data_IF_043446597116
#
_entry.id   IF_043446597116
#
_cell.length_a   1.000
_cell.length_b   1.000
_cell.length_c   1.000
_cell.angle_alpha   90.00
_cell.angle_beta   90.00
_cell.angle_gamma   90.00
#
_symmetry.space_group_name_H-M   'P 1'
#
loop_
_entity.id
_entity.type
_entity.pdbx_description
1 polymer ?
#
# COMPACT_ATOMS: atom_id res chain seq x y z
N UNK A 1 9.98 3.69 -24.00
CA UNK A 1 12.00 3.50 -23.19
C UNK A 1 11.68 1.90 -23.46
N UNK A 2 13.17 1.26 -23.22
CA UNK A 2 13.75 -0.02 -22.63
C UNK A 2 14.18 0.74 -21.40
N UNK A 3 12.71 -1.34 -20.62
CA UNK A 3 12.75 -0.91 -19.29
C UNK A 3 14.79 -1.29 -18.95
N UNK A 4 15.33 -1.38 -18.24
CA UNK A 4 16.61 -1.94 -17.55
C UNK A 4 16.23 -2.64 -16.23
N UNK A 5 17.22 -3.20 -16.14
CA UNK A 5 17.25 -4.53 -15.09
C UNK A 5 17.69 -3.85 -13.77
N UNK A 6 17.12 -3.73 -12.34
CA UNK A 6 17.36 -2.99 -11.54
C UNK A 6 18.87 -3.78 -10.80
N UNK A 7 18.98 -5.10 -10.91
CA UNK A 7 20.55 -4.69 -10.69
C UNK A 7 21.89 -4.15 -11.60
N UNK A 8 21.42 -4.77 -13.18
CA UNK A 8 22.39 -3.47 -13.83
C UNK A 8 22.08 -2.33 -13.58
N UNK A 9 21.45 -1.09 -13.67
CA UNK A 9 21.18 -0.67 -13.06
C UNK A 9 22.31 0.02 -11.80
N UNK A 10 22.13 -0.59 -10.86
CA UNK A 10 23.11 -0.63 -9.48
C UNK A 10 24.32 -1.78 -10.15
N UNK A 11 24.64 -2.33 -10.95
CA UNK A 11 25.74 -3.04 -11.49
C UNK A 11 26.81 -4.24 -10.16
N UNK A 12 25.43 -4.90 -9.92
CA UNK A 12 25.71 -5.59 -9.21
C UNK A 12 24.79 -6.76 -9.82
N UNK A 13 25.62 -8.19 -9.10
CA UNK A 13 25.07 -9.60 -9.79
C UNK A 13 23.41 -9.86 -9.12
N UNK A 14 23.18 -10.54 -9.35
CA UNK A 14 21.41 -10.72 -9.21
C UNK A 14 21.65 -11.70 -7.72
N UNK A 15 22.72 -12.44 -7.50
CA UNK A 15 22.60 -12.91 -5.81
C UNK A 15 23.33 -12.03 -5.18
N UNK A 16 23.34 -10.88 -4.68
CA UNK A 16 23.63 -9.48 -4.43
C UNK A 16 23.49 -10.13 -3.06
N UNK A 17 23.54 -9.54 -2.06
CA UNK A 17 23.36 -9.61 -0.73
C UNK A 17 23.27 -8.10 -0.33
N UNK A 18 22.56 -7.64 0.64
CA UNK A 18 21.63 -6.43 1.39
C UNK A 18 23.09 -5.37 1.52
N UNK A 19 24.01 -5.57 1.74
CA UNK A 19 25.18 -5.08 2.07
C UNK A 19 25.72 -4.42 0.67
N UNK A 20 25.97 -5.23 -0.53
CA UNK A 20 26.52 -5.28 -1.57
C UNK A 20 25.57 -3.88 -2.54
N UNK A 21 24.10 -4.28 -2.24
CA UNK A 21 22.90 -3.51 -2.33
C UNK A 21 23.18 -1.68 -2.00
N UNK A 22 23.57 -2.02 -0.74
CA UNK A 22 23.29 -0.73 -0.35
C UNK A 22 24.91 0.23 -0.20
N UNK A 23 26.06 -0.79 -0.61
CA UNK A 23 27.07 0.06 -1.17
C UNK A 23 27.20 0.33 -2.59
N UNK A 24 26.33 -0.46 -3.15
CA UNK A 24 26.58 0.23 -5.31
C UNK A 24 25.84 1.34 -5.12
N UNK A 25 24.20 1.62 -4.15
CA UNK A 25 23.11 2.41 -3.95
C UNK A 25 24.12 3.82 -3.63
N UNK A 26 25.29 3.81 -2.75
CA UNK A 26 25.94 4.87 -2.16
C UNK A 26 26.57 5.56 -2.84
N UNK A 27 27.76 4.77 -3.91
CA UNK A 27 28.50 5.09 -4.46
C UNK A 27 28.07 5.53 -5.67
N UNK A 28 26.50 5.09 -6.64
CA UNK A 28 26.38 5.68 -7.61
C UNK A 28 25.36 6.94 -7.15
N UNK A 29 24.50 7.14 -5.96
CA UNK A 29 24.44 8.01 -5.23
C UNK A 29 25.06 9.08 -5.23
N UNK A 30 26.27 9.17 -4.89
CA UNK A 30 27.22 10.24 -4.65
C UNK A 30 27.89 10.84 -6.28
N UNK A 31 27.93 9.64 -7.12
CA UNK A 31 27.66 9.98 -9.11
C UNK A 31 27.50 10.90 -9.19
N UNK A 32 25.95 10.08 -9.30
CA UNK A 32 24.91 10.77 -10.39
C UNK A 32 23.89 12.15 -8.93
N UNK A 33 24.10 12.57 -8.17
CA UNK A 33 24.20 13.48 -7.06
C UNK A 33 23.70 14.43 -8.08
N UNK A 34 22.52 15.28 -7.60
CA UNK A 34 22.01 16.67 -8.29
C UNK A 34 22.71 18.17 -8.25
N UNK A 35 23.19 17.70 -6.89
CA UNK A 35 24.36 18.60 -6.20
C UNK A 35 25.68 18.95 -7.12
N UNK A 36 25.84 17.99 -7.75
CA UNK A 36 27.36 17.53 -8.55
C UNK A 36 27.15 17.69 -10.03
N UNK A 37 26.40 17.58 -10.17
CA UNK A 37 25.36 17.58 -11.80
C UNK A 37 24.57 18.52 -12.36
N UNK A 38 24.46 19.80 -11.75
CA UNK A 38 23.48 20.86 -11.54
C UNK A 38 23.81 20.87 -13.60
N UNK A 39 22.26 20.85 -13.66
CA UNK A 39 21.70 21.21 -14.94
C UNK A 39 22.21 19.94 -16.16
N UNK A 40 22.18 18.83 -15.48
CA UNK A 40 22.45 17.05 -16.66
C UNK A 40 21.53 16.56 -16.04
N UNK A 41 19.94 16.79 -16.98
CA UNK A 41 18.78 15.74 -17.09
C UNK A 41 19.49 14.56 -17.10
N UNK A 42 20.23 13.88 -18.19
CA UNK A 42 20.40 12.37 -17.98
C UNK A 42 21.52 12.37 -16.58
N UNK A 43 22.40 12.88 -16.10
CA UNK A 43 22.48 12.65 -14.34
C UNK A 43 21.42 12.31 -13.29
N UNK A 44 20.18 13.25 -13.51
CA UNK A 44 19.03 12.97 -13.01
C UNK A 44 18.04 12.15 -12.99
N UNK A 45 17.68 11.76 -14.45
CA UNK A 45 16.98 10.35 -14.69
C UNK A 45 18.07 9.40 -14.41
N UNK A 46 19.50 8.89 -14.22
CA UNK A 46 20.02 7.75 -13.86
C UNK A 46 20.00 7.95 -12.10
N UNK A 47 20.23 9.28 -11.63
CA UNK A 47 19.73 8.97 -10.15
C UNK A 47 18.68 8.50 -9.77
N UNK A 48 17.24 8.98 -10.44
CA UNK A 48 16.32 8.18 -10.06
C UNK A 48 15.69 6.95 -10.43
N UNK A 49 16.62 6.41 -11.35
CA UNK A 49 16.31 4.76 -11.80
C UNK A 49 17.54 4.71 -10.89
N UNK A 50 18.18 4.61 -10.24
CA UNK A 50 19.72 4.32 -8.84
C UNK A 50 18.44 4.43 -7.68
N UNK A 51 17.93 5.18 -7.63
CA UNK A 51 16.96 5.26 -6.21
C UNK A 51 15.47 3.99 -6.30
N UNK A 52 15.23 3.98 -7.55
CA UNK A 52 14.04 3.01 -7.79
C UNK A 52 14.54 1.53 -7.54
N UNK A 53 15.44 1.12 -8.36
CA UNK A 53 16.51 0.15 -8.22
C UNK A 53 16.25 -0.06 -6.55
N UNK A 54 17.23 0.48 -5.90
CA UNK A 54 17.58 0.53 -4.37
C UNK A 54 16.23 0.27 -3.62
N UNK A 55 15.41 1.24 -4.06
CA UNK A 55 13.72 1.18 -3.07
C UNK A 55 13.43 -0.18 -3.14
N UNK A 56 12.95 -1.00 -4.51
CA UNK A 56 12.85 -2.38 -4.98
C UNK A 56 13.77 -3.32 -3.98
N UNK A 57 15.39 -3.08 -4.53
CA UNK A 57 15.97 -4.47 -3.94
C UNK A 57 16.25 -4.79 -2.37
N UNK A 58 16.11 -3.22 -2.04
CA UNK A 58 16.54 -3.18 -0.63
C UNK A 58 15.41 -3.57 0.31
N UNK A 59 14.05 -3.22 -0.42
CA UNK A 59 12.66 -4.17 0.94
C UNK A 59 12.78 -5.90 0.05
N UNK A 60 12.73 -7.33 0.84
CA UNK A 60 12.67 -8.17 0.22
C UNK A 60 11.82 -9.15 -0.21
N UNK A 61 10.59 -8.12 0.14
CA UNK A 61 9.18 -8.40 -0.27
C UNK A 61 9.47 -7.64 -1.72
N UNK A 62 9.56 -6.65 -2.08
CA UNK A 62 9.63 -6.13 -3.56
C UNK A 62 10.18 -6.55 -3.86
N UNK A 63 11.71 -7.01 -3.55
CA UNK A 63 12.84 -7.79 -4.60
C UNK A 63 12.43 -9.30 -4.57
N UNK A 64 11.47 -9.90 -3.88
CA UNK A 64 11.48 -11.19 -4.27
C UNK A 64 10.20 -11.15 -5.37
N UNK A 65 9.05 -10.00 -5.10
CA UNK A 65 8.22 -10.30 -5.94
C UNK A 65 9.03 -9.58 -7.43
N UNK A 66 9.31 -8.32 -7.80
CA UNK A 66 10.53 -8.20 -8.74
C UNK A 66 11.68 -9.32 -9.16
N UNK A 67 12.05 -10.14 -8.66
CA UNK A 67 12.90 -11.25 -9.07
C UNK A 67 11.87 -12.01 -10.12
N UNK A 68 10.62 -12.55 -9.45
CA UNK A 68 9.34 -13.59 -9.98
C UNK A 68 9.00 -12.88 -11.29
N UNK A 69 9.18 -11.45 -11.39
CA UNK A 69 8.02 -10.80 -12.44
C UNK A 69 8.96 -10.09 -13.30
N UNK A 70 10.51 -9.81 -12.97
CA UNK A 70 11.40 -9.37 -13.77
C UNK A 70 11.40 -9.68 -15.08
N UNK A 71 10.98 -10.76 -16.15
CA UNK A 71 10.88 -11.07 -17.47
C UNK A 71 9.52 -10.42 -18.24
N UNK A 72 8.39 -10.49 -17.19
CA UNK A 72 7.37 -9.47 -17.94
C UNK A 72 7.54 -8.09 -17.65
N UNK A 73 8.32 -7.32 -16.83
CA UNK A 73 8.74 -6.20 -16.42
C UNK A 73 10.09 -5.75 -17.57
N UNK A 74 10.85 -6.57 -17.87
CA UNK A 74 11.89 -6.21 -18.98
C UNK A 74 11.71 -6.58 -20.52
N UNK A 75 10.44 -7.23 -20.93
CA UNK A 75 9.81 -7.19 -22.04
C UNK A 75 8.97 -6.38 -22.11
N UNK A 76 8.99 -5.08 -21.36
CA UNK A 76 8.38 -3.63 -21.74
C UNK A 76 7.05 -3.93 -22.45
N UNK A 77 6.56 -2.59 -21.68
CA UNK A 77 5.61 -2.32 -22.96
C UNK A 77 5.86 -1.11 -23.78
N UNK A 78 5.52 -1.69 -25.13
CA UNK A 78 6.05 -0.18 -26.08
C UNK A 78 5.58 0.63 -25.47
N UNK A 79 6.04 1.65 -25.65
CA UNK A 79 5.09 3.10 -25.18
C UNK A 79 4.12 3.74 -26.59
N UNK A 80 4.15 2.63 -27.27
CA UNK A 80 3.23 3.02 -28.88
C UNK A 80 1.49 2.15 -27.98
N UNK A 81 0.68 2.76 -28.04
CA UNK A 81 -0.91 2.78 -28.07
C UNK A 81 -1.53 1.87 -29.21
N UNK A 82 -0.64 1.31 -29.64
CA UNK A 82 -1.12 0.37 -30.62
C UNK A 82 -1.06 -1.25 -30.41
N UNK A 83 -1.25 -1.54 -29.08
CA UNK A 83 -0.96 -2.98 -28.36
C UNK A 83 -3.13 -3.31 -28.17
N UNK A 84 -3.54 -2.45 -29.24
CA UNK A 84 -5.13 -2.70 -29.17
C UNK A 84 -5.20 -3.43 -30.48
N UNK A 85 -4.26 -3.59 -31.04
CA UNK A 85 -4.35 -4.65 -32.24
C UNK A 85 -3.77 -5.90 -32.08
N UNK A 86 -2.60 -6.61 -31.00
CA UNK A 86 -1.72 -7.90 -30.59
C UNK A 86 -2.66 -8.73 -29.83
N UNK A 87 -4.30 -9.35 -30.34
CA UNK A 87 -4.27 -10.45 -29.38
C UNK A 87 -5.06 -10.62 -28.12
N UNK A 88 -4.98 -9.64 -27.33
CA UNK A 88 -4.62 -9.37 -26.05
C UNK A 88 -5.57 -9.47 -25.33
N UNK A 89 -6.53 -10.45 -24.60
CA UNK A 89 -8.04 -9.71 -24.16
C UNK A 89 -7.52 -9.38 -22.87
N UNK A 90 -6.54 -9.14 -22.55
CA UNK A 90 -6.10 -8.87 -21.02
C UNK A 90 -5.32 -8.15 -20.90
N UNK A 91 -5.24 -6.69 -20.49
CA UNK A 91 -4.11 -5.28 -20.14
C UNK A 91 -3.00 -5.79 -19.42
N UNK A 92 -2.01 -6.20 -19.39
CA UNK A 92 -0.71 -6.58 -18.44
C UNK A 92 -0.84 -5.28 -17.72
N UNK A 93 -0.91 -5.61 -16.24
CA UNK A 93 -0.26 -4.41 -15.24
C UNK A 93 1.04 -4.42 -14.32
N UNK A 94 1.38 -5.41 -14.97
CA UNK A 94 2.53 -5.80 -14.11
C UNK A 94 3.81 -5.15 -14.35
N UNK A 95 4.06 -4.42 -16.11
CA UNK A 95 4.89 -3.64 -15.85
C UNK A 95 4.84 -2.35 -15.28
N UNK A 96 3.48 -1.92 -14.45
CA UNK A 96 3.48 -0.94 -14.30
C UNK A 96 3.56 -0.73 -12.44
N UNK A 97 4.20 -2.05 -11.64
CA UNK A 97 4.31 -2.03 -10.47
C UNK A 97 5.54 -1.65 -10.07
N UNK A 98 6.34 -1.05 -11.08
CA UNK A 98 7.70 -0.72 -10.32
C UNK A 98 7.96 0.76 -10.64
N UNK A 99 8.72 1.18 -9.80
CA UNK A 99 8.92 2.55 -8.77
C UNK A 99 9.84 3.13 -10.30
N UNK A 100 10.25 2.70 -10.76
CA UNK A 100 10.96 3.34 -12.53
C UNK A 100 9.88 3.35 -13.69
N UNK A 101 8.41 3.12 -13.56
CA UNK A 101 7.65 3.15 -14.88
C UNK A 101 7.05 4.52 -14.92
N UNK A 102 7.40 5.74 -13.93
CA UNK A 102 6.99 7.30 -14.08
C UNK A 102 8.91 7.83 -13.76
N UNK A 103 8.60 9.20 -13.71
CA UNK A 103 9.77 9.70 -14.03
C UNK A 103 9.62 11.17 -12.90
N UNK A 104 8.45 11.73 -12.49
CA UNK A 104 8.59 12.41 -11.60
C UNK A 104 6.82 12.78 -11.01
N UNK A 105 6.70 13.36 -10.22
CA UNK A 105 5.29 13.48 -9.71
C UNK A 105 4.94 14.96 -10.16
N UNK A 106 5.55 15.56 -11.43
CA UNK A 106 4.90 16.72 -11.62
C UNK A 106 3.96 16.32 -12.69
N UNK A 107 2.65 17.31 -13.21
CA UNK A 107 1.57 16.91 -13.67
C UNK A 107 2.09 17.65 -15.13
N UNK A 108 3.25 18.48 -15.74
CA UNK A 108 3.22 18.56 -16.53
C UNK A 108 4.05 17.66 -17.50
N UNK A 109 4.64 16.88 -16.82
CA UNK A 109 5.87 15.38 -17.42
C UNK A 109 4.90 14.29 -17.72
N UNK A 110 4.51 13.90 -19.00
CA UNK A 110 3.77 13.01 -19.84
C UNK A 110 3.95 11.77 -19.52
N UNK A 111 5.14 11.47 -18.81
CA UNK A 111 5.61 10.18 -18.17
C UNK A 111 5.79 10.41 -16.34
N UNK A 112 4.89 11.62 -16.00
CA UNK A 112 4.25 11.46 -14.42
C UNK A 112 3.89 10.55 -14.04
N UNK A 113 3.69 10.77 -12.53
CA UNK A 113 3.01 9.52 -11.85
C UNK A 113 1.69 9.69 -12.43
N UNK A 114 1.09 10.96 -12.19
CA UNK A 114 -0.40 11.16 -12.71
C UNK A 114 -0.88 10.67 -13.59
N UNK A 115 -0.08 11.24 -14.75
CA UNK A 115 -0.39 11.03 -15.83
C UNK A 115 -0.47 9.72 -16.33
N UNK A 116 0.52 8.87 -16.01
CA UNK A 116 1.35 7.18 -16.38
C UNK A 116 -0.24 6.72 -15.60
N UNK A 117 -0.07 7.33 -14.16
CA UNK A 117 -1.28 5.87 -13.76
C UNK A 117 -2.89 6.22 -14.18
N UNK A 118 -3.04 7.31 -14.65
CA UNK A 118 -4.68 7.45 -15.38
C UNK A 118 -4.08 7.20 -16.51
N UNK A 119 -3.84 6.99 -17.55
CA UNK A 119 -3.44 5.92 -18.44
C UNK A 119 -4.04 4.04 -18.46
N UNK A 120 -2.70 4.28 -17.30
CA UNK A 120 -3.29 2.49 -16.93
C UNK A 120 -4.54 2.64 -16.67
N UNK A 121 -5.09 3.34 -15.38
CA UNK A 121 -6.80 2.82 -15.25
C UNK A 121 -7.71 3.29 -16.18
N UNK A 122 -7.31 4.05 -17.07
CA UNK A 122 -8.62 3.88 -18.23
C UNK A 122 -8.18 2.92 -19.14
N UNK A 123 -6.92 2.53 -19.08
CA UNK A 123 -6.70 1.63 -20.24
C UNK A 123 -7.21 0.50 -19.58
N UNK A 124 -6.94 0.07 -17.84
CA UNK A 124 -7.55 -1.10 -17.54
C UNK A 124 -9.27 -1.28 -17.37
N UNK A 125 -9.80 0.30 -17.14
CA UNK A 125 -11.17 0.11 -17.60
C UNK A 125 -12.26 -0.40 -19.15
N UNK A 126 -11.16 0.12 -19.92
CA UNK A 126 -11.57 0.13 -20.97
C UNK A 126 -11.60 -0.93 -21.46
N UNK A 127 -10.53 -2.28 -21.09
CA UNK A 127 -10.05 -2.98 -21.36
C UNK A 127 -11.24 -4.36 -20.89
N UNK A 128 -12.01 -4.13 -19.36
CA UNK A 128 -13.22 -4.74 -18.71
C UNK A 128 -13.92 -4.27 -19.73
N UNK A 129 -14.26 -2.98 -19.68
CA UNK A 129 -15.64 -3.12 -20.40
C UNK A 129 -15.93 -3.43 -22.08
N UNK A 130 -14.79 -3.18 -23.04
CA UNK A 130 -14.12 -4.05 -24.14
C UNK A 130 -14.90 -5.62 -23.96
N UNK A 131 -14.42 -6.64 -23.02
CA UNK A 131 -14.28 -7.78 -22.60
C UNK A 131 -16.13 -7.87 -22.56
N UNK A 132 -16.97 -7.04 -21.87
CA UNK A 132 -18.09 -6.67 -21.38
C UNK A 132 -19.09 -6.96 -22.44
N UNK A 133 -18.34 -5.87 -23.51
CA UNK A 133 -19.30 -5.98 -24.64
C UNK A 133 -19.01 -6.88 -25.66
N UNK A 134 -18.13 -7.35 -26.10
CA UNK A 134 -17.15 -8.48 -26.72
C UNK A 134 -18.48 -9.70 -26.71
N UNK A 135 -18.84 -9.81 -25.30
CA UNK A 135 -19.67 -10.90 -25.17
C UNK A 135 -21.06 -10.33 -25.50
N UNK A 136 -21.79 -9.67 -26.00
CA UNK A 136 -22.47 -9.41 -26.53
C UNK A 136 -23.53 -8.13 -25.64
N UNK A 137 -22.70 -7.50 -24.50
CA UNK A 137 -23.95 -6.61 -24.15
C UNK A 137 -23.49 -5.64 -24.41
N UNK A 138 -25.00 -4.98 -24.79
CA UNK A 138 -24.73 -3.78 -25.96
C UNK A 138 -25.07 -2.69 -24.85
N UNK A 139 -25.87 -2.16 -24.07
CA UNK A 139 -25.93 -1.47 -23.12
C UNK A 139 -24.38 -0.94 -22.19
N UNK A 140 -23.94 0.05 -21.99
CA UNK A 140 -23.16 0.10 -21.20
C UNK A 140 -23.31 0.68 -19.82
N UNK A 141 -24.68 0.76 -19.76
CA UNK A 141 -24.90 1.46 -18.59
C UNK A 141 -25.88 -0.10 -17.50
N UNK A 142 -25.45 -1.12 -18.33
CA UNK A 142 -25.63 -2.45 -17.57
C UNK A 142 -24.25 -3.12 -17.18
N UNK A 143 -23.22 -2.38 -17.60
CA UNK A 143 -21.67 -2.77 -17.30
C UNK A 143 -21.62 -2.29 -15.42
N UNK A 144 -21.22 -3.88 -14.99
CA UNK A 144 -21.36 -3.93 -13.64
C UNK A 144 -19.94 -3.09 -12.85
N UNK A 145 -19.16 -2.60 -13.64
CA UNK A 145 -18.00 -1.66 -13.11
C UNK A 145 -18.10 0.01 -13.83
N UNK A 146 -19.14 -0.13 -13.58
CA UNK A 146 -18.75 1.14 -14.33
C UNK A 146 -18.76 2.68 -12.77
N UNK A 147 -18.66 2.23 -11.98
CA UNK A 147 -18.13 2.97 -10.80
C UNK A 147 -17.07 3.04 -10.61
N UNK A 148 -15.99 2.58 -11.40
CA UNK A 148 -14.90 2.60 -11.56
C UNK A 148 -13.99 3.79 -12.64
N UNK A 149 -15.19 4.08 -13.23
CA UNK A 149 -14.94 5.01 -14.17
C UNK A 149 -14.89 6.24 -13.31
N UNK A 150 -13.32 6.58 -12.28
CA UNK A 150 -13.53 7.52 -11.59
C UNK A 150 -12.46 7.92 -12.01
N UNK A 151 -11.92 9.82 -12.13
CA UNK A 151 -10.23 10.32 -12.55
C UNK A 151 -9.55 9.51 -11.44
N UNK A 152 -8.44 9.65 -11.98
CA UNK A 152 -7.29 9.78 -10.68
C UNK A 152 -7.30 11.10 -10.16
N UNK A 153 -7.30 12.06 -11.14
CA UNK A 153 -7.12 13.60 -10.53
C UNK A 153 -5.45 13.98 -11.25
N UNK A 154 -5.01 14.77 -10.61
CA UNK A 154 -3.48 15.50 -10.93
C UNK A 154 -2.97 15.62 -9.32
N UNK A 155 -1.55 16.09 -9.25
CA UNK A 155 -1.46 16.47 -8.00
C UNK A 155 -1.79 17.12 -7.07
N UNK A 156 -2.79 18.25 -7.59
CA UNK A 156 -3.57 18.91 -6.28
C UNK A 156 -4.74 18.92 -6.15
N UNK A 157 -5.39 17.69 -6.32
CA UNK A 157 -6.55 17.08 -6.22
C UNK A 157 -7.19 16.87 -4.80
N UNK A 158 -8.37 17.04 -4.45
CA UNK A 158 -8.71 17.14 -3.13
C UNK A 158 -8.36 15.52 -2.74
N UNK A 159 -8.33 15.27 -1.93
CA UNK A 159 -7.92 13.77 -0.93
C UNK A 159 -9.16 13.24 -1.05
N UNK A 160 -10.44 13.90 -0.16
CA UNK A 160 -11.54 13.85 0.36
C UNK A 160 -12.67 13.18 -0.47
N UNK A 161 -12.64 13.89 -1.87
CA UNK A 161 -13.50 13.68 -2.94
C UNK A 161 -12.99 13.22 -3.92
N UNK A 162 -11.77 12.96 -4.12
CA UNK A 162 -11.20 12.77 -5.77
C UNK A 162 -10.14 11.13 -4.97
N UNK A 163 -9.47 11.70 -4.56
CA UNK A 163 -8.28 10.36 -3.92
C UNK A 163 -8.78 9.39 -3.09
N UNK A 164 -9.62 9.74 -2.27
CA UNK A 164 -10.41 8.64 -1.21
C UNK A 164 -11.24 7.97 -2.08
N UNK A 165 -12.16 8.36 -3.10
CA UNK A 165 -13.21 7.71 -3.77
C UNK A 165 -12.59 7.02 -4.83
N UNK A 166 -11.62 7.19 -5.57
CA UNK A 166 -10.70 6.70 -6.49
C UNK A 166 -10.26 5.24 -6.07
N UNK A 167 -9.46 5.15 -4.59
CA UNK A 167 -9.21 4.09 -3.72
C UNK A 167 -10.26 3.10 -3.79
N UNK A 168 -11.27 3.39 -3.27
CA UNK A 168 -12.41 3.01 -2.56
C UNK A 168 -12.88 2.49 -4.01
N UNK A 169 -13.18 3.10 -4.73
CA UNK A 169 -13.74 2.49 -5.84
C UNK A 169 -12.89 1.13 -6.12
N UNK A 170 -11.61 1.27 -6.95
CA UNK A 170 -10.38 0.22 -7.04
C UNK A 170 -10.01 -0.72 -6.35
N UNK A 171 -10.18 -0.38 -5.51
CA UNK A 171 -9.99 -1.87 -4.11
C UNK A 171 -11.32 -2.54 -3.97
N UNK A 172 -12.09 -2.22 -4.50
CA UNK A 172 -13.53 -3.21 -5.00
C UNK A 172 -13.18 -3.81 -6.42
N UNK A 173 -12.23 -3.57 -6.76
CA UNK A 173 -12.26 -4.37 -8.29
C UNK A 173 -12.45 -5.74 -8.59
N UNK A 174 -13.04 -6.05 -9.67
CA UNK A 174 -13.67 -7.52 -9.68
C UNK A 174 -13.36 -7.50 -11.38
N UNK A 175 -13.21 -8.67 -11.67
CA UNK A 175 -12.93 -8.61 -13.36
C UNK A 175 -14.05 -9.16 -13.97
N UNK A 176 -14.74 -8.72 -14.61
CA UNK A 176 -16.19 -9.36 -15.18
C UNK A 176 -15.83 -10.17 -16.55
N UNK A 177 -14.42 -10.47 -16.62
CA UNK A 177 -13.64 -11.57 -17.59
C UNK A 177 -14.01 -13.30 -16.95
N UNK A 178 -14.61 -13.52 -17.93
CA UNK A 178 -15.37 -15.10 -18.29
C UNK A 178 -13.92 -16.31 -18.09
N UNK A 179 -12.41 -15.65 -18.83
CA UNK A 179 -11.43 -16.34 -18.64
C UNK A 179 -12.11 -17.84 -19.17
N UNK A 180 -12.39 -17.93 -20.16
CA UNK A 180 -13.58 -19.30 -21.30
C UNK A 180 -11.89 -20.10 -21.68
N UNK A 181 -10.92 -19.11 -21.99
CA UNK A 181 -9.34 -19.59 -22.99
C UNK A 181 -8.80 -20.63 -21.89
N UNK A 182 -8.85 -20.28 -20.74
CA UNK A 182 -8.31 -21.06 -19.88
C UNK A 182 -8.96 -22.46 -19.38
N UNK A 183 -10.21 -22.95 -20.32
CA UNK A 183 -10.72 -24.20 -20.22
C UNK A 183 -9.71 -25.21 -21.24
N UNK A 184 -9.53 -26.34 -20.28
CA UNK A 184 -8.30 -27.45 -20.90
C UNK A 184 -9.53 -28.18 -21.63
N UNK A 185 -10.35 -28.76 -21.14
CA UNK A 185 -11.78 -30.07 -21.94
C UNK A 185 -12.61 -28.98 -22.66
N UNK A 186 -12.77 -29.65 -23.32
CA UNK A 186 -14.10 -29.27 -24.39
C UNK A 186 -15.37 -30.46 -23.82
N UNK A 187 -16.27 -29.45 -23.13
CA UNK A 187 -17.14 -30.76 -22.37
C UNK A 187 -18.34 -31.04 -23.58
N UNK A 188 -18.11 -30.73 -24.76
CA UNK A 188 -18.58 -31.34 -26.35
C UNK A 188 -18.32 -32.63 -26.22
N UNK A 189 -17.20 -33.09 -26.05
CA UNK A 189 -16.33 -34.61 -26.03
C UNK A 189 -16.51 -35.08 -25.15
N UNK A 190 -17.19 -35.12 -24.42
CA UNK A 190 -17.57 -35.76 -22.81
C UNK A 190 -18.32 -37.02 -23.03
N UNK A 191 -17.73 -38.17 -23.04
CA UNK A 191 -18.77 -39.44 -23.15
C UNK A 191 -19.75 -40.07 -22.76
N UNK A 192 -19.98 -39.41 -21.19
CA UNK A 192 -20.87 -39.44 -20.73
C UNK A 192 -21.48 -38.32 -19.75
N UNK A 193 -22.69 -38.33 -19.04
CA UNK A 193 -22.83 -36.95 -18.18
C UNK A 193 -21.92 -36.46 -17.06
N UNK A 194 -21.28 -38.01 -16.46
CA UNK A 194 -21.06 -37.76 -15.32
C UNK A 194 -19.51 -37.06 -15.72
N UNK A 195 -18.55 -37.66 -16.62
CA UNK A 195 -17.24 -37.15 -17.58
C UNK A 195 -17.75 -35.47 -17.83
N UNK A 196 -18.65 -35.67 -18.65
CA UNK A 196 -19.12 -33.76 -19.32
C UNK A 196 -19.29 -32.61 -17.59
N UNK A 197 -19.89 -33.44 -16.07
CA UNK A 197 -19.77 -32.61 -15.34
C UNK A 197 -18.52 -32.47 -14.67
N UNK A 198 -17.59 -33.19 -14.55
CA UNK A 198 -16.09 -33.38 -14.06
C UNK A 198 -15.21 -32.62 -14.67
N UNK A 199 -15.33 -32.54 -16.37
CA UNK A 199 -14.83 -31.65 -17.44
C UNK A 199 -15.17 -29.99 -16.65
N UNK A 200 -16.52 -30.12 -16.61
CA UNK A 200 -16.85 -28.41 -16.07
C UNK A 200 -16.21 -27.98 -14.75
N UNK A 201 -16.68 -28.47 -13.73
CA UNK A 201 -15.93 -28.76 -12.61
C UNK A 201 -14.48 -27.97 -12.62
N UNK A 202 -13.94 -28.98 -13.51
CA UNK A 202 -12.09 -28.71 -13.71
C UNK A 202 -11.91 -27.69 -14.13
N UNK A 203 -12.69 -27.55 -15.52
CA UNK A 203 -12.60 -26.24 -16.22
C UNK A 203 -13.58 -24.78 -15.32
N UNK A 204 -14.10 -25.14 -14.78
CA UNK A 204 -14.74 -24.02 -13.59
C UNK A 204 -13.50 -23.68 -12.65
N UNK A 205 -12.96 -24.85 -12.32
CA UNK A 205 -11.33 -24.36 -11.30
C UNK A 205 -10.85 -23.54 -11.15
N UNK A 206 -10.08 -23.78 -12.83
CA UNK A 206 -9.57 -22.91 -13.96
C UNK A 206 -9.37 -21.51 -13.60
N UNK A 207 -11.05 -21.36 -14.51
CA UNK A 207 -11.63 -20.41 -14.82
C UNK A 207 -11.87 -19.29 -13.14
N UNK A 208 -11.65 -20.21 -12.30
CA UNK A 208 -11.96 -19.61 -11.02
C UNK A 208 -10.70 -18.70 -10.34
N UNK A 209 -9.51 -20.10 -10.89
CA UNK A 209 -8.50 -19.19 -10.30
C UNK A 209 -7.44 -18.43 -11.35
N UNK A 210 -7.94 -18.43 -12.66
CA UNK A 210 -7.46 -17.08 -13.13
C UNK A 210 -8.42 -15.84 -12.69
N UNK A 211 -9.36 -15.81 -12.30
CA UNK A 211 -10.15 -14.88 -12.14
C UNK A 211 -9.38 -14.14 -10.59
N UNK A 212 -9.43 -15.28 -9.90
CA UNK A 212 -8.26 -14.43 -8.78
C UNK A 212 -7.31 -13.62 -9.12
N UNK A 213 -6.60 -14.63 -9.70
CA UNK A 213 -5.06 -14.01 -10.04
C UNK A 213 -5.25 -12.54 -10.35
N UNK A 214 -6.04 -12.16 -11.76
CA UNK A 214 -6.64 -11.26 -11.98
C UNK A 214 -7.13 -10.04 -10.71
N UNK A 215 -7.54 -10.30 -10.37
CA UNK A 215 -7.99 -9.70 -9.02
C UNK A 215 -6.46 -9.19 -8.25
N UNK A 216 -6.11 -10.43 -7.94
CA UNK A 216 -4.82 -9.94 -7.01
C UNK A 216 -4.07 -9.07 -7.98
N UNK A 217 -3.66 -9.53 -9.07
CA UNK A 217 -2.26 -8.20 -9.89
C UNK A 217 -3.24 -6.97 -9.97
N UNK A 218 -4.23 -6.90 -10.52
CA UNK A 218 -4.79 -5.34 -9.92
C UNK A 218 -4.83 -4.80 -8.82
N UNK A 219 -5.50 -5.20 -7.53
CA UNK A 219 -5.26 -5.08 -6.47
C UNK A 219 -3.82 -4.83 -5.83
N UNK A 220 -2.97 -5.77 -6.20
CA UNK A 220 -1.87 -5.18 -5.65
C UNK A 220 -1.42 -4.11 -6.49
N UNK A 221 -1.38 -3.83 -8.11
CA UNK A 221 -0.84 -2.60 -8.59
C UNK A 221 -1.61 -1.39 -7.56
N UNK A 222 -3.19 -1.28 -7.32
CA UNK A 222 -3.90 -0.50 -6.20
C UNK A 222 -3.10 -0.11 -5.27
N UNK A 223 -2.55 -0.99 -4.53
CA UNK A 223 -2.07 -0.87 -3.55
C UNK A 223 -0.54 -0.65 -3.46
N UNK A 224 -0.12 -0.93 -4.68
CA UNK A 224 1.44 -0.20 -4.90
C UNK A 224 1.30 1.38 -5.00
N UNK A 225 0.49 1.87 -6.50
CA UNK A 225 -0.03 3.03 -6.45
C UNK A 225 -0.32 4.00 -5.29
N UNK A 226 -1.25 3.44 -4.34
CA UNK A 226 -1.52 4.28 -3.25
C UNK A 226 -0.29 4.43 -2.40
N UNK A 227 0.67 3.47 -1.73
CA UNK A 227 1.49 3.57 -1.27
C UNK A 227 2.60 4.76 -1.68
N UNK A 228 2.45 4.56 -3.19
CA UNK A 228 3.77 5.88 -3.60
C UNK A 228 3.16 7.16 -4.18
N UNK A 229 1.80 7.29 -4.07
CA UNK A 229 1.23 8.49 -4.03
C UNK A 229 1.10 9.59 -2.93
N UNK A 230 2.14 10.68 -3.48
CA UNK A 230 2.31 11.96 -2.52
C UNK A 230 1.22 12.11 -1.56
N UNK A 231 -0.10 12.34 -2.08
CA UNK A 231 -1.66 12.57 -2.12
C UNK A 231 -2.29 12.02 -0.94
N UNK A 232 -1.78 10.46 -0.68
CA UNK A 232 -2.46 9.82 0.32
C UNK A 232 -0.82 10.15 1.27
N UNK A 233 0.05 9.98 1.13
CA UNK A 233 1.85 10.08 1.60
C UNK A 233 1.60 11.22 2.66
N UNK A 234 0.78 12.38 2.31
CA UNK A 234 0.64 13.89 3.12
C UNK A 234 -0.31 13.72 3.94
N UNK A 235 -1.36 12.70 3.72
CA UNK A 235 -2.66 12.45 4.31
C UNK A 235 -2.42 11.53 5.67
N UNK A 236 -2.16 10.43 5.37
CA UNK A 236 -1.31 9.12 6.27
C UNK A 236 -0.08 10.03 7.34
N UNK A 237 0.77 11.10 6.90
CA UNK A 237 1.22 11.74 8.10
C UNK A 237 0.69 12.33 8.51
N UNK A 238 0.07 13.77 7.86
CA UNK A 238 -1.33 14.29 9.12
C UNK A 238 -1.89 13.38 10.49
N UNK A 239 -2.76 12.09 9.85
CA UNK A 239 -3.12 10.99 10.54
C UNK A 239 -2.33 10.80 11.75
N UNK A 240 -0.69 10.34 11.37
CA UNK A 240 0.15 10.14 12.60
C UNK A 240 0.38 11.59 13.20
N UNK A 241 0.64 12.53 12.92
CA UNK A 241 0.12 13.50 13.96
C UNK A 241 -0.60 13.74 15.00
N UNK A 242 -1.65 13.52 14.60
CA UNK A 242 -2.84 13.69 15.10
C UNK A 242 -3.29 12.55 16.28
N UNK A 243 -2.42 11.14 15.97
CA UNK A 243 -2.44 10.01 16.50
C UNK A 243 -1.51 10.36 17.77
N UNK A 244 -0.01 10.93 17.43
CA UNK A 244 0.94 11.33 18.36
C UNK A 244 0.54 12.37 19.39
N UNK A 245 -0.33 13.29 18.76
CA UNK A 245 -1.04 14.46 19.66
C UNK A 245 -2.05 13.80 20.75
N UNK A 246 -3.16 13.05 19.96
CA UNK A 246 -3.86 12.25 20.94
C UNK A 246 -3.01 11.47 21.84
N UNK A 247 -2.53 10.73 21.91
CA UNK A 247 -1.56 9.87 22.73
C UNK A 247 -0.72 11.01 24.19
N UNK A 248 -0.33 11.96 23.47
CA UNK A 248 0.02 12.63 24.21
C UNK A 248 -0.80 13.29 24.99
N UNK A 249 -1.78 13.90 24.70
CA UNK A 249 -3.27 14.39 25.58
C UNK A 249 -3.30 13.36 26.47
N UNK A 250 -3.65 11.92 26.31
CA UNK A 250 -4.17 11.10 27.16
C UNK A 250 -2.93 10.78 28.05
N UNK A 251 -2.12 11.05 27.93
CA UNK A 251 -0.71 11.07 28.88
C UNK A 251 -0.69 11.93 29.88
N UNK A 252 -0.33 13.01 29.55
CA UNK A 252 -0.46 14.31 30.07
C UNK A 252 -1.77 14.34 30.86
N UNK A 253 -3.34 13.91 30.32
CA UNK A 253 -4.23 13.41 31.58
C UNK A 253 -3.76 12.59 32.37
N UNK A 254 -3.28 11.05 31.68
CA UNK A 254 -3.45 10.13 33.08
C UNK A 254 -2.49 10.70 34.34
N UNK A 255 -1.00 11.27 33.92
CA UNK A 255 -0.10 11.83 34.67
C UNK A 255 -1.20 13.32 35.76
N UNK A 256 -2.05 13.76 35.50
CA UNK A 256 -2.66 14.87 36.03
C UNK A 256 -3.50 14.26 37.12
N UNK A 257 -3.94 13.02 36.74
CA UNK A 257 -4.75 12.28 37.22
C UNK A 257 -4.09 11.46 38.14
N UNK A 258 -2.99 10.68 38.03
CA UNK A 258 -2.45 10.56 38.74
C UNK A 258 -1.54 11.31 40.07
N UNK A 259 -1.47 12.62 39.56
CA UNK A 259 -0.83 13.43 40.64
C UNK A 259 -2.15 13.61 42.05
N UNK A 260 -3.17 13.98 41.09
CA UNK A 260 -4.51 14.60 41.85
C UNK A 260 -4.54 13.31 42.67
N UNK A 261 -4.65 12.16 42.62
CA UNK A 261 -4.98 10.88 42.99
C UNK A 261 -3.74 10.75 44.15
N UNK A 262 -2.48 10.72 43.82
CA UNK A 262 -1.99 10.95 44.94
C UNK A 262 -1.94 12.00 45.47
N UNK A 263 -2.18 12.93 45.38
CA UNK A 263 -2.60 14.09 46.60
C UNK A 263 -3.18 14.00 47.53
N UNK A 264 -4.47 13.63 46.91
CA UNK A 264 -5.59 13.22 47.68
C UNK A 264 -5.24 12.13 48.65
N UNK A 265 -4.63 11.23 48.14
CA UNK A 265 -3.91 9.82 49.67
C UNK A 265 -3.44 10.45 50.48
N UNK A 266 -2.75 11.53 50.23
CA UNK A 266 -1.37 11.98 50.92
C UNK A 266 -2.52 12.75 52.06
N UNK A 267 -3.65 13.60 51.29
CA UNK A 267 -4.62 14.49 52.42
C UNK A 267 -4.98 13.74 53.37
N UNK A 268 -5.66 12.53 52.64
CA UNK A 268 -6.15 11.27 53.74
C UNK A 268 -5.24 11.10 54.69
N UNK A 269 -4.14 10.35 54.13
CA UNK A 269 -3.50 9.91 55.41
C UNK A 269 -3.09 10.74 57.09
N UNK A 270 -2.96 12.17 56.05
CA UNK A 270 -2.79 13.34 56.73
C UNK A 270 -3.53 13.53 57.99
N UNK A 271 -4.87 13.78 57.19
CA UNK A 271 -6.22 13.64 57.98
C UNK A 271 -6.23 12.60 59.12
N UNK A 272 -6.13 11.18 58.62
CA UNK A 272 -6.55 10.05 59.18
C UNK A 272 -5.21 10.06 60.65
N UNK A 273 -3.56 10.33 60.08
CA UNK A 273 -3.04 10.84 61.54
C UNK A 273 -3.33 11.93 62.45
N UNK A 274 -3.74 13.06 62.31
CA UNK A 274 -4.63 14.30 62.65
C UNK A 274 -5.49 13.52 63.61
N UNK A 275 -6.53 12.61 63.30
CA UNK A 275 -7.81 12.19 64.11
C UNK A 275 -6.97 11.09 64.75
N UNK A 276 -6.02 10.37 64.36
CA UNK A 276 -5.36 9.72 65.22
C UNK A 276 -4.67 9.98 66.67
N UNK A 277 -4.34 11.53 66.14
CA UNK A 277 -3.38 12.01 67.26
C UNK A 277 -4.29 13.24 68.20
N UNK A 278 -5.38 13.15 67.78
CA UNK A 278 -6.59 13.98 68.30
C UNK A 278 -7.49 12.79 69.25
N UNK A 279 -7.41 11.27 69.14
CA UNK A 279 -8.31 10.49 69.65
C UNK A 279 -6.86 10.14 70.80
N UNK A 280 -5.80 10.08 70.53
CA UNK A 280 -4.85 9.12 71.84
C UNK A 280 -4.59 10.52 72.63
N UNK A 281 -4.60 12.18 72.17
CA UNK A 281 -4.86 12.73 73.28
C UNK A 281 -5.86 12.99 74.15
N UNK A 282 -7.18 12.83 73.34
CA UNK A 282 -8.20 12.67 74.00
C UNK A 282 -8.73 11.15 75.82
N UNK A 283 -8.06 10.23 74.99
CA UNK A 283 -7.51 9.04 76.17
C UNK A 283 -6.77 8.83 77.08
N UNK A 284 -6.00 10.18 76.87
CA UNK A 284 -4.76 10.50 77.87
C UNK A 284 -5.50 10.88 78.60
N UNK A 285 -6.32 12.17 78.59
CA UNK A 285 -7.11 13.42 79.07
C UNK A 285 -8.17 12.42 80.14
N UNK A 286 -8.91 11.45 79.47
CA UNK A 286 -9.76 10.54 79.97
C UNK A 286 -8.93 9.73 81.09
N UNK A 287 -7.76 9.13 81.11
CA UNK A 287 -7.37 8.57 82.37
C UNK A 287 -7.06 7.15 81.73
N UNK A 288 -6.89 6.93 80.47
CA UNK A 288 -7.08 5.23 79.88
C UNK A 288 -5.37 5.47 79.48
N UNK A 289 -5.17 4.58 80.43
CA UNK A 289 -3.46 4.33 79.97
C UNK A 289 -3.42 3.28 78.93
N UNK A 290 -1.49 3.65 77.81
CA UNK A 290 -1.99 2.77 76.97
C UNK A 290 -1.52 1.07 77.62
N UNK A 291 -1.71 0.31 77.03
CA UNK A 291 -1.15 -0.79 77.51
C UNK A 291 0.29 -1.10 77.11
N UNK A 292 1.02 -0.26 76.31
CA UNK A 292 2.21 -0.97 76.24
C UNK A 292 3.14 0.19 77.23
N UNK A 293 2.62 0.76 77.76
CA UNK A 293 2.77 1.51 79.18
C UNK A 293 3.09 0.81 80.44
N UNK A 294 2.48 -0.08 80.75
CA UNK A 294 2.03 -0.96 81.50
C UNK A 294 3.23 -1.98 82.13
N UNK A 295 4.18 -2.25 81.18
CA UNK A 295 4.86 -2.74 81.01
C UNK A 295 6.05 -2.73 81.12
N UNK A 296 6.66 -1.24 82.20
CA UNK A 296 8.07 -0.64 81.83
C UNK A 296 8.39 -0.63 83.60
#
# INVERSE_FOLDING_TARGET
MTVQCHYEILSIPLDADATQIKKAHRKLALKYHPDKNRGNEEATHQFRLIQAAYECLSDDKERKWYDEHREAILRGWDGSGNDVEKEGVVFDVVPYQFAGCYNSYDDDDEDGFYNVYTKVFEQLYRCELHQWTSMGNIDENDFPLKHLNVSFGDSASDYTNVVSTFYACWESYNTVCKYAWCDEYDVREAPNRRVRRAMEEENGKRRKAARRERNEEVLSLVQFVKRRDLRVKARMEELKKEKVLKEAERKKEAERKKSEAAAAREKWREEAERARAELEKSDILAGKVRLADLDS
#
